data_IF_209025859136
#
_entry.id   IF_209025859136
#
_cell.length_a   1.000
_cell.length_b   1.000
_cell.length_c   1.000
_cell.angle_alpha   90.00
_cell.angle_beta   90.00
_cell.angle_gamma   90.00
#
_symmetry.space_group_name_H-M   'P 1'
#
loop_
_entity.id
_entity.type
_entity.pdbx_description
1 polymer ?
#
# COMPACT_ATOMS: atom_id res chain seq x y z
N UNK A 1 -42.51 18.53 -19.79
CA UNK A 1 -42.63 16.88 -18.94
C UNK A 1 -41.50 16.22 -19.75
N UNK A 2 -39.68 16.52 -19.61
CA UNK A 2 -38.73 15.90 -19.56
C UNK A 2 -37.83 15.46 -18.38
N UNK A 3 -38.03 14.88 -17.42
CA UNK A 3 -37.54 13.73 -16.59
C UNK A 3 -36.65 13.23 -17.05
N UNK A 4 -35.28 13.49 -17.07
CA UNK A 4 -34.64 12.34 -18.25
C UNK A 4 -33.27 12.69 -17.93
N UNK A 5 -32.68 11.35 -16.91
CA UNK A 5 -31.24 11.40 -16.08
C UNK A 5 -30.24 11.75 -15.96
N UNK A 6 -30.72 12.22 -14.94
CA UNK A 6 -29.96 12.18 -13.42
C UNK A 6 -29.38 11.14 -12.83
N UNK A 7 -28.90 9.83 -13.54
CA UNK A 7 -28.87 8.55 -13.03
C UNK A 7 -28.07 8.08 -13.77
N UNK A 8 -26.62 8.66 -13.66
CA UNK A 8 -25.53 7.88 -14.30
C UNK A 8 -24.04 8.42 -14.07
N UNK A 9 -24.01 9.37 -13.20
CA UNK A 9 -22.78 9.74 -12.71
C UNK A 9 -22.32 9.22 -11.12
N UNK A 10 -22.99 8.46 -10.32
CA UNK A 10 -22.38 7.80 -8.77
C UNK A 10 -21.68 6.66 -8.99
N UNK A 11 -21.05 6.42 -9.91
CA UNK A 11 -20.31 5.09 -9.94
C UNK A 11 -19.11 5.77 -9.21
N UNK A 12 -18.75 5.26 -7.85
CA UNK A 12 -17.87 5.84 -7.11
C UNK A 12 -16.70 4.94 -7.70
N UNK A 13 -15.37 5.86 -8.24
CA UNK A 13 -14.27 5.31 -9.13
C UNK A 13 -13.95 5.09 -7.96
N UNK A 14 -13.91 3.31 -8.20
CA UNK A 14 -13.21 2.47 -7.26
C UNK A 14 -11.77 2.34 -7.17
N UNK A 15 -11.36 2.72 -8.14
CA UNK A 15 -9.94 2.54 -8.76
C UNK A 15 -9.15 3.91 -8.98
N UNK A 16 -9.90 5.12 -8.71
CA UNK A 16 -9.02 6.57 -9.38
C UNK A 16 -7.66 6.30 -9.54
N UNK A 17 -6.71 6.28 -10.65
CA UNK A 17 -5.19 6.06 -10.72
C UNK A 17 -5.33 7.22 -10.50
N UNK A 18 -4.99 7.40 -9.23
CA UNK A 18 -3.82 8.61 -9.11
C UNK A 18 -2.15 8.32 -8.81
N UNK A 19 -1.65 9.34 -9.13
CA UNK A 19 0.11 9.15 -8.92
C UNK A 19 0.45 7.94 -7.99
N UNK A 20 -0.41 8.59 -6.54
CA UNK A 20 -0.18 7.71 -5.48
C UNK A 20 -0.09 6.49 -5.71
N UNK A 21 -1.12 6.06 -6.15
CA UNK A 21 -1.78 4.51 -6.49
C UNK A 21 -0.82 3.68 -7.51
N UNK A 22 -0.10 4.52 -8.60
CA UNK A 22 0.98 3.94 -9.28
C UNK A 22 1.76 4.19 -8.70
N UNK A 23 2.83 4.91 -7.79
CA UNK A 23 3.78 4.53 -6.85
C UNK A 23 3.88 4.10 -6.05
N UNK A 24 2.89 3.53 -5.49
CA UNK A 24 2.91 2.37 -4.63
C UNK A 24 2.70 0.94 -5.22
N UNK A 25 2.03 1.08 -6.22
CA UNK A 25 1.76 -0.11 -7.20
C UNK A 25 3.60 -1.01 -7.69
N UNK A 26 4.05 0.30 -7.98
CA UNK A 26 5.84 0.31 -8.82
C UNK A 26 6.91 -0.12 -7.24
N UNK A 27 6.56 0.77 -5.78
CA UNK A 27 6.82 0.10 -4.82
C UNK A 27 6.61 -1.11 -3.94
N UNK A 28 5.11 -1.85 -4.67
CA UNK A 28 5.02 -3.04 -4.45
C UNK A 28 5.70 -4.12 -4.99
N UNK A 29 5.76 -3.96 -6.31
CA UNK A 29 6.45 -4.75 -7.13
C UNK A 29 7.65 -5.19 -6.49
N UNK A 30 8.46 -3.28 -6.75
CA UNK A 30 10.16 -3.64 -6.23
C UNK A 30 10.03 -4.66 -4.62
N UNK A 31 9.47 -4.33 -4.10
CA UNK A 31 9.77 -4.82 -2.65
C UNK A 31 9.01 -6.22 -2.71
N UNK A 32 8.50 -6.73 -3.05
CA UNK A 32 7.92 -8.17 -3.40
C UNK A 32 9.28 -8.46 -3.78
N UNK A 33 9.92 -8.04 -5.02
CA UNK A 33 11.02 -8.79 -5.99
C UNK A 33 12.57 -8.84 -4.72
N UNK A 34 12.19 -8.15 -3.95
CA UNK A 34 13.48 -7.35 -2.75
C UNK A 34 12.93 -8.78 -1.69
N UNK A 35 11.86 -8.68 -1.55
CA UNK A 35 11.57 -9.63 0.00
C UNK A 35 12.02 -11.13 -0.42
N UNK A 36 11.11 -11.58 -2.32
CA UNK A 36 12.10 -12.78 -2.36
C UNK A 36 13.27 -13.02 -2.34
N UNK A 37 13.88 -11.98 -2.60
CA UNK A 37 15.78 -12.39 -3.39
C UNK A 37 16.21 -12.45 -2.21
N UNK A 38 16.05 -11.46 -0.87
CA UNK A 38 17.06 -11.47 0.16
C UNK A 38 15.96 -12.28 1.57
N UNK A 39 15.12 -12.78 1.29
CA UNK A 39 14.40 -13.42 2.34
C UNK A 39 15.33 -15.14 2.00
N UNK A 40 16.44 -14.95 3.11
CA UNK A 40 16.53 -16.28 3.90
C UNK A 40 15.83 -16.81 4.87
N UNK A 41 14.89 -17.27 5.31
CA UNK A 41 13.79 -18.05 5.80
C UNK A 41 14.13 -19.49 4.75
N UNK A 42 13.98 -20.66 5.40
CA UNK A 42 13.85 -21.70 5.15
C UNK A 42 12.52 -21.94 4.36
N UNK A 43 11.60 -21.51 4.27
CA UNK A 43 10.40 -21.30 3.86
C UNK A 43 10.64 -20.72 2.16
N UNK A 44 11.18 -19.75 2.16
CA UNK A 44 11.45 -19.03 0.81
C UNK A 44 12.33 -19.62 -0.16
N UNK A 45 13.74 -20.30 0.65
CA UNK A 45 14.85 -21.08 -0.08
C UNK A 45 14.61 -22.79 -0.50
N UNK A 46 13.46 -23.23 0.42
CA UNK A 46 12.95 -24.75 -0.15
C UNK A 46 12.09 -24.19 -1.20
N UNK A 47 11.94 -23.31 -1.86
CA UNK A 47 10.72 -23.54 -2.62
C UNK A 47 11.15 -23.15 -3.98
N UNK A 48 10.76 -24.07 -4.85
CA UNK A 48 11.08 -23.76 -6.16
C UNK A 48 10.40 -22.54 -7.45
N UNK A 49 10.62 -22.16 -8.22
CA UNK A 49 10.96 -21.17 -9.12
C UNK A 49 9.11 -20.58 -9.43
N UNK A 50 8.39 -21.64 -9.41
CA UNK A 50 7.12 -21.86 -9.81
C UNK A 50 6.08 -20.79 -8.31
N UNK A 51 6.82 -21.74 -6.93
CA UNK A 51 6.06 -20.59 -6.02
C UNK A 51 6.30 -19.77 -5.82
N UNK A 52 7.66 -18.82 -6.09
CA UNK A 52 8.58 -18.11 -5.71
C UNK A 52 7.70 -16.92 -6.30
N UNK A 53 7.68 -17.35 -7.75
CA UNK A 53 6.76 -16.54 -9.03
C UNK A 53 5.21 -16.04 -8.24
N UNK A 54 4.70 -17.34 -8.06
CA UNK A 54 3.43 -17.35 -7.12
C UNK A 54 3.40 -15.72 -5.73
N UNK A 55 4.01 -16.02 -4.86
CA UNK A 55 4.19 -15.61 -3.96
C UNK A 55 4.65 -14.35 -4.22
N UNK A 56 5.74 -13.95 -5.33
CA UNK A 56 5.98 -12.55 -5.87
C UNK A 56 4.74 -11.79 -6.25
N UNK A 57 3.81 -12.65 -6.87
CA UNK A 57 2.52 -11.84 -7.42
C UNK A 57 1.21 -11.49 -6.05
N UNK A 58 1.13 -12.73 -5.35
CA UNK A 58 0.32 -12.41 -4.08
C UNK A 58 0.92 -11.49 -3.38
N UNK A 59 2.21 -11.38 -3.10
CA UNK A 59 2.66 -10.17 -2.41
C UNK A 59 2.54 -8.97 -2.77
N UNK A 60 2.70 -8.71 -4.40
CA UNK A 60 2.97 -7.63 -4.84
C UNK A 60 1.09 -7.27 -5.14
N UNK A 61 0.53 -7.88 -4.92
CA UNK A 61 -1.51 -7.43 -4.96
C UNK A 61 -1.05 -6.93 -3.73
N UNK A 62 -0.91 -8.06 -2.78
CA UNK A 62 -1.62 -7.67 -1.09
C UNK A 62 -0.56 -6.39 -0.68
N UNK A 63 0.43 -6.69 -1.11
CA UNK A 63 1.42 -4.88 -0.68
C UNK A 63 0.59 -3.83 -1.09
N UNK A 64 -0.08 -4.18 -2.11
CA UNK A 64 -0.19 -2.45 -3.34
C UNK A 64 -2.34 -2.54 -2.26
N UNK A 65 -2.80 -3.30 -2.11
CA UNK A 65 -3.81 -3.28 -0.96
C UNK A 65 -3.57 -2.85 0.26
N UNK A 66 -2.88 -3.32 1.03
CA UNK A 66 -2.09 -2.85 2.51
C UNK A 66 -1.29 -1.80 2.26
N UNK A 67 -0.69 -0.82 1.16
CA UNK A 67 -0.65 0.64 1.03
C UNK A 67 -1.77 1.42 0.63
N UNK A 68 -3.00 0.91 0.06
CA UNK A 68 -4.32 1.85 0.01
C UNK A 68 -4.46 1.45 1.02
N UNK A 69 -4.82 0.56 1.97
CA UNK A 69 -5.38 0.82 3.03
C UNK A 69 -4.90 1.61 4.09
N UNK A 70 -3.43 1.50 4.53
CA UNK A 70 -2.49 2.32 4.99
C UNK A 70 -2.77 4.39 4.61
N UNK A 71 -3.23 4.18 2.91
CA UNK A 71 -3.27 5.66 2.84
C UNK A 71 -5.06 6.01 3.01
N UNK A 72 -5.98 5.21 3.21
CA UNK A 72 -6.90 5.46 4.06
C UNK A 72 -6.96 5.67 5.48
N UNK A 73 -6.18 5.29 6.19
CA UNK A 73 -5.63 5.42 7.26
C UNK A 73 -5.55 6.44 7.56
N UNK A 74 -4.68 6.86 7.11
CA UNK A 74 -4.02 8.54 6.84
C UNK A 74 -4.78 9.42 6.64
N UNK A 75 -5.90 9.30 5.54
CA UNK A 75 -6.87 10.26 5.50
C UNK A 75 -7.64 10.31 6.67
N UNK A 76 -7.69 9.07 7.32
CA UNK A 76 -8.80 9.00 8.86
C UNK A 76 -8.47 9.54 9.90
N UNK A 77 -7.10 9.46 9.81
CA UNK A 77 -6.49 10.19 11.45
C UNK A 77 -5.71 11.34 11.07
N UNK A 78 -5.41 11.43 10.02
CA UNK A 78 -4.42 12.83 9.81
C UNK A 78 -5.31 14.32 10.22
N UNK A 79 -5.24 14.47 11.35
CA UNK A 79 -5.76 15.76 11.73
C UNK A 79 -5.56 17.31 10.34
N UNK A 80 -6.45 18.30 10.15
CA UNK A 80 -6.54 18.59 8.90
C UNK A 80 -5.40 20.54 9.43
N UNK A 81 -5.39 20.57 10.74
CA UNK A 81 -4.92 21.55 11.43
C UNK A 81 -3.92 20.88 12.67
N UNK A 82 -2.43 20.89 12.29
CA UNK A 82 -1.88 21.05 13.07
C UNK A 82 -1.01 22.04 13.58
N UNK A 83 -1.50 22.77 14.81
CA UNK A 83 -0.26 23.42 15.76
C UNK A 83 0.01 23.07 16.59
N UNK A 84 1.64 23.42 16.30
CA UNK A 84 2.32 23.41 17.44
C UNK A 84 3.43 24.32 17.93
N UNK A 85 3.74 24.42 19.24
CA UNK A 85 4.02 25.40 20.11
C UNK A 85 5.57 24.96 20.06
N UNK A 86 6.27 24.11 19.49
CA UNK A 86 7.42 23.18 19.17
C UNK A 86 8.41 23.83 18.08
N UNK A 87 8.62 24.63 17.21
CA UNK A 87 9.15 24.77 16.12
C UNK A 87 9.02 24.18 14.60
N UNK A 88 9.38 24.59 13.95
CA UNK A 88 9.22 24.04 12.54
C UNK A 88 9.55 22.49 11.89
N UNK A 89 10.52 21.89 13.15
CA UNK A 89 11.32 21.06 12.86
C UNK A 89 10.05 19.54 13.62
N UNK A 90 9.97 20.03 13.95
CA UNK A 90 8.28 18.83 14.55
C UNK A 90 7.04 19.00 13.75
N UNK A 91 7.06 19.95 13.11
CA UNK A 91 5.84 20.31 12.00
C UNK A 91 6.44 19.18 10.59
N UNK A 92 7.82 19.20 10.43
CA UNK A 92 8.26 19.09 8.82
C UNK A 92 8.06 17.06 9.15
N UNK A 93 8.75 16.66 10.48
CA UNK A 93 8.50 15.27 11.15
C UNK A 93 7.27 14.59 10.78
N UNK A 94 5.77 15.26 11.32
CA UNK A 94 5.29 15.12 11.79
C UNK A 94 4.53 14.69 10.52
N UNK A 95 4.75 16.19 9.43
CA UNK A 95 4.11 15.67 7.66
C UNK A 95 4.76 14.90 6.95
N UNK A 96 6.20 14.28 7.13
CA UNK A 96 6.43 12.73 7.27
C UNK A 96 6.42 11.68 7.50
N UNK A 97 5.59 11.59 9.30
CA UNK A 97 5.11 10.22 9.42
C UNK A 97 3.72 9.77 8.94
N UNK A 98 3.11 10.75 8.56
CA UNK A 98 1.56 10.98 7.84
C UNK A 98 1.97 11.07 6.71
N UNK A 99 2.78 11.12 5.88
CA UNK A 99 3.12 11.08 4.41
C UNK A 99 3.28 9.45 3.86
N UNK A 100 4.54 9.04 4.73
CA UNK A 100 4.75 7.13 4.29
C UNK A 100 4.18 6.55 5.44
N UNK A 101 4.18 6.77 6.95
CA UNK A 101 3.89 5.84 7.73
C UNK A 101 2.99 4.65 7.60
N UNK A 102 1.43 5.04 7.76
CA UNK A 102 0.83 3.71 7.72
C UNK A 102 0.99 2.87 6.30
N UNK A 103 1.01 3.67 5.60
CA UNK A 103 1.30 3.52 3.72
C UNK A 103 2.67 2.18 3.67
N UNK A 104 3.37 2.72 4.11
CA UNK A 104 4.46 2.29 4.14
C UNK A 104 4.38 0.40 5.24
N UNK A 105 3.72 0.97 6.42
CA UNK A 105 3.48 -0.40 7.11
C UNK A 105 2.45 -1.47 6.84
N UNK A 106 1.87 -0.98 6.18
CA UNK A 106 0.72 -1.64 5.50
C UNK A 106 1.33 -2.52 4.12
N UNK A 107 2.17 -1.89 3.49
CA UNK A 107 2.86 -1.97 2.20
C UNK A 107 3.65 -3.64 2.65
N UNK A 108 4.69 -3.15 3.87
CA UNK A 108 5.81 -4.18 4.15
C UNK A 108 4.36 -5.12 5.02
N UNK A 109 3.13 -5.49 5.32
CA UNK A 109 2.79 -6.02 6.09
C UNK A 109 2.28 -6.93 5.03
N UNK A 110 1.38 -6.51 3.84
CA UNK A 110 0.75 -7.19 2.97
C UNK A 110 1.95 -7.65 1.87
N UNK A 111 2.91 -7.19 1.77
CA UNK A 111 3.78 -8.56 1.03
C UNK A 111 4.27 -9.57 2.11
N UNK A 112 4.41 -9.02 2.94
CA UNK A 112 5.02 -10.42 4.12
C UNK A 112 3.74 -11.61 4.41
N UNK A 113 2.35 -10.91 4.47
CA UNK A 113 1.48 -11.59 4.87
C UNK A 113 0.98 -12.48 3.06
N UNK A 114 1.03 -11.48 2.00
CA UNK A 114 1.06 -12.53 0.60
C UNK A 114 1.74 -13.35 0.52
N UNK A 115 3.26 -13.09 0.97
CA UNK A 115 3.94 -14.17 0.04
C UNK A 115 3.82 -15.43 1.37
N UNK A 116 3.87 -14.82 2.79
CA UNK A 116 3.53 -16.19 3.68
C UNK A 116 2.10 -17.34 3.10
N UNK A 117 1.40 -16.86 2.31
CA UNK A 117 0.20 -17.22 2.01
C UNK A 117 0.40 -18.48 0.99
N UNK A 118 1.52 -17.96 0.27
CA UNK A 118 1.71 -19.11 -0.93
C UNK A 118 3.22 -20.31 -0.83
N UNK A 119 3.75 -19.77 0.79
CA UNK A 119 5.27 -20.06 0.78
C UNK A 119 5.01 -20.81 1.79
N UNK A 120 3.37 -21.26 2.63
CA UNK A 120 3.06 -21.91 3.85
C UNK A 120 3.27 -23.29 3.15
#
# INVERSE_FOLDING_TARGET
MEEHNDISNNTPSVLAITPAVIGWGVASVVLSILMITFNHSAMVLGAGFFMKFLAFIAGAVMGLVGALIGDAIRRFAQPDAVYTTGGALHLIWLKLFWLLGPQVIGLILGIALGSSLVLR
#
